data_IF_555474050985
#
_entry.id   IF_555474050985
#
_cell.length_a   1.000
_cell.length_b   1.000
_cell.length_c   1.000
_cell.angle_alpha   90.00
_cell.angle_beta   90.00
_cell.angle_gamma   90.00
#
_symmetry.space_group_name_H-M   'P 1'
#
loop_
_entity.id
_entity.type
_entity.pdbx_description
1 polymer ?
#
# COMPACT_ATOMS: atom_id res chain seq x y z
N UNK A 1 -28.71 -33.22 -52.33
CA UNK A 1 -28.95 -33.23 -50.78
C UNK A 1 -28.67 -32.98 -49.90
N UNK A 2 -28.83 -31.78 -49.28
CA UNK A 2 -28.32 -31.16 -48.09
C UNK A 2 -27.77 -31.63 -46.86
N UNK A 3 -27.47 -30.93 -46.41
CA UNK A 3 -26.59 -31.38 -45.14
C UNK A 3 -25.79 -30.18 -44.69
N UNK A 4 -25.97 -28.49 -43.96
CA UNK A 4 -25.76 -27.71 -43.54
C UNK A 4 -26.34 -28.18 -42.25
N UNK A 5 -25.07 -28.76 -41.30
CA UNK A 5 -24.80 -28.55 -39.80
C UNK A 5 -24.81 -26.79 -39.72
N UNK A 6 -25.94 -27.36 -38.88
CA UNK A 6 -26.38 -25.69 -37.97
C UNK A 6 -25.63 -25.84 -36.16
N UNK A 7 -24.55 -25.91 -35.70
CA UNK A 7 -24.14 -25.47 -34.93
C UNK A 7 -25.01 -24.38 -33.58
N UNK A 8 -26.08 -25.19 -32.54
CA UNK A 8 -26.63 -24.51 -31.44
C UNK A 8 -25.74 -23.97 -30.86
N UNK A 9 -25.15 -22.44 -30.89
CA UNK A 9 -24.60 -21.97 -29.44
C UNK A 9 -25.77 -21.77 -28.74
N UNK A 10 -25.81 -21.79 -27.22
CA UNK A 10 -26.65 -21.42 -26.26
C UNK A 10 -25.00 -20.89 -25.50
N UNK A 11 -25.04 -19.86 -24.79
CA UNK A 11 -24.50 -19.44 -23.84
C UNK A 11 -25.28 -17.98 -23.09
N UNK A 12 -26.17 -18.30 -22.28
CA UNK A 12 -26.11 -17.36 -21.31
C UNK A 12 -25.14 -16.33 -20.95
N UNK A 13 -25.01 -15.41 -21.16
CA UNK A 13 -24.33 -14.09 -20.60
C UNK A 13 -25.19 -13.12 -20.07
N UNK A 14 -25.94 -13.04 -18.76
CA UNK A 14 -26.11 -11.57 -18.10
C UNK A 14 -24.89 -11.02 -17.69
N UNK A 15 -24.94 -9.68 -18.27
CA UNK A 15 -23.58 -8.37 -17.97
C UNK A 15 -24.44 -8.52 -16.38
N UNK A 16 -23.09 -8.43 -16.05
CA UNK A 16 -22.74 -8.03 -14.60
C UNK A 16 -22.71 -7.15 -14.48
N UNK A 17 -23.60 -6.22 -13.77
CA UNK A 17 -23.45 -5.21 -13.35
C UNK A 17 -22.05 -4.81 -12.54
N UNK A 18 -21.57 -4.29 -12.79
CA UNK A 18 -20.87 -3.71 -11.40
C UNK A 18 -21.62 -2.62 -11.00
N UNK A 19 -21.89 -3.29 -9.70
CA UNK A 19 -22.40 -2.00 -8.62
C UNK A 19 -21.87 -0.95 -8.69
N UNK A 20 -22.13 0.17 -9.82
CA UNK A 20 -21.68 1.33 -9.15
C UNK A 20 -22.01 2.16 -7.76
N UNK A 21 -21.25 1.57 -6.48
CA UNK A 21 -21.46 1.62 -5.38
C UNK A 21 -22.02 3.64 -5.37
N UNK A 22 -22.97 4.39 -5.47
CA UNK A 22 -22.99 5.30 -5.19
C UNK A 22 -22.83 5.73 -3.85
N UNK A 23 -21.88 6.90 -4.12
CA UNK A 23 -21.25 7.40 -3.17
C UNK A 23 -22.52 8.20 -2.48
N UNK A 24 -23.06 7.81 -1.04
CA UNK A 24 -23.94 8.52 -0.21
C UNK A 24 -23.94 10.21 -0.36
N UNK A 25 -25.02 10.70 -1.04
CA UNK A 25 -24.85 12.35 -1.25
C UNK A 25 -25.01 13.37 0.39
N UNK A 26 -24.44 12.37 0.94
CA UNK A 26 -23.88 13.85 2.30
C UNK A 26 -23.24 14.49 2.48
N UNK A 27 -23.18 15.49 2.75
CA UNK A 27 -21.96 16.38 2.95
C UNK A 27 -20.91 15.82 3.87
N UNK A 28 -19.22 15.55 3.69
CA UNK A 28 -18.68 14.73 3.74
C UNK A 28 -17.67 15.23 5.70
N UNK A 29 -17.81 14.38 6.52
CA UNK A 29 -17.42 14.98 7.81
C UNK A 29 -16.26 15.16 7.64
N UNK A 30 -16.42 16.47 8.29
CA UNK A 30 -15.39 17.07 8.56
C UNK A 30 -14.65 16.46 9.93
N UNK A 31 -12.80 16.41 9.99
CA UNK A 31 -11.99 15.84 10.99
C UNK A 31 -10.73 16.92 10.62
N UNK A 32 -10.51 17.98 11.76
CA UNK A 32 -9.71 19.26 11.65
C UNK A 32 -8.57 18.55 12.99
N UNK A 33 -8.79 17.53 14.05
CA UNK A 33 -8.06 17.25 14.64
C UNK A 33 -7.82 15.72 15.19
N UNK A 34 -6.97 15.60 16.00
CA UNK A 34 -7.38 13.49 15.93
C UNK A 34 -7.70 13.67 17.77
N UNK A 35 -8.47 12.71 18.13
CA UNK A 35 -8.69 11.89 19.48
C UNK A 35 -8.08 11.79 20.49
N UNK A 36 -7.04 10.82 19.53
CA UNK A 36 -6.03 9.77 20.65
C UNK A 36 -5.39 8.85 19.54
N UNK A 37 -5.14 7.99 20.22
CA UNK A 37 -4.75 6.77 19.59
C UNK A 37 -5.58 5.52 20.41
N UNK A 38 -5.74 4.73 19.60
CA UNK A 38 -6.46 3.16 19.96
C UNK A 38 -5.48 2.56 21.26
N UNK A 39 -4.07 2.94 21.31
CA UNK A 39 -3.69 2.49 22.43
C UNK A 39 -2.83 2.84 23.71
N UNK A 40 -4.14 4.27 23.38
CA UNK A 40 -4.40 5.14 25.23
C UNK A 40 -5.08 4.74 25.82
N UNK A 41 -5.17 4.50 27.53
CA UNK A 41 -5.72 3.97 28.02
C UNK A 41 -7.07 4.56 28.18
N UNK A 42 -7.60 5.78 27.70
CA UNK A 42 -9.19 6.44 28.02
C UNK A 42 -9.21 5.97 26.83
N UNK A 43 -8.84 4.95 25.68
CA UNK A 43 -9.61 4.31 24.52
C UNK A 43 -9.88 3.06 24.61
N UNK A 44 -8.86 2.43 25.65
CA UNK A 44 -9.19 0.99 25.17
C UNK A 44 -10.76 0.09 26.00
N UNK A 45 -10.48 1.03 27.16
CA UNK A 45 -11.95 0.59 27.47
C UNK A 45 -13.47 0.70 26.63
N UNK A 46 -13.38 1.92 26.28
CA UNK A 46 -14.22 2.70 24.94
C UNK A 46 -14.16 1.54 23.71
N UNK A 47 -13.42 1.48 23.02
CA UNK A 47 -12.80 0.56 22.55
C UNK A 47 -13.28 -0.81 22.28
N UNK A 48 -13.70 -1.31 23.66
CA UNK A 48 -14.42 -3.00 23.67
C UNK A 48 -15.64 -3.38 23.24
N UNK A 49 -16.67 -2.30 23.32
CA UNK A 49 -17.80 -1.92 22.96
C UNK A 49 -18.27 -1.90 21.45
N UNK A 50 -17.53 -0.54 21.12
CA UNK A 50 -17.45 0.11 19.89
C UNK A 50 -17.38 -1.08 18.72
N UNK A 51 -18.29 -0.21 17.73
CA UNK A 51 -18.22 -0.50 16.11
C UNK A 51 -17.00 0.04 15.40
N UNK A 52 -15.80 -0.42 15.16
CA UNK A 52 -14.68 0.09 14.66
C UNK A 52 -15.16 0.42 13.15
N UNK A 53 -15.00 1.54 12.83
CA UNK A 53 -14.95 2.08 11.37
C UNK A 53 -13.51 2.39 10.83
N UNK A 54 -12.52 1.65 9.73
CA UNK A 54 -12.03 1.72 9.63
C UNK A 54 -11.89 2.25 8.66
N UNK A 55 -11.11 4.07 8.45
CA UNK A 55 -10.10 4.47 7.65
C UNK A 55 -8.95 4.15 6.88
N UNK A 56 -9.20 3.00 5.72
CA UNK A 56 -7.83 2.45 5.64
C UNK A 56 -6.85 3.70 4.47
N UNK A 57 -5.43 3.39 4.73
CA UNK A 57 -5.17 4.98 3.98
C UNK A 57 -3.43 3.89 3.82
N UNK A 58 -2.93 4.38 2.66
CA UNK A 58 -1.26 4.11 2.49
C UNK A 58 -0.91 5.21 2.92
N UNK A 59 0.76 4.82 3.17
CA UNK A 59 1.89 5.69 3.48
C UNK A 59 1.47 6.93 2.94
N UNK A 60 1.07 7.14 1.53
CA UNK A 60 1.70 8.41 1.05
C UNK A 60 0.48 9.28 1.54
N UNK A 61 -1.03 9.11 1.69
CA UNK A 61 -2.11 9.62 1.99
C UNK A 61 -1.69 9.91 3.76
N UNK A 62 -1.46 9.04 4.10
CA UNK A 62 -1.47 9.50 5.48
C UNK A 62 -0.44 10.83 5.78
N UNK A 63 0.64 10.96 4.80
CA UNK A 63 1.06 12.06 5.08
C UNK A 63 0.53 13.93 4.76
N UNK A 64 -0.46 13.36 3.90
CA UNK A 64 -1.10 14.62 3.57
C UNK A 64 -1.79 15.40 4.87
N UNK A 65 -2.02 16.62 4.62
CA UNK A 65 -2.35 17.09 5.80
C UNK A 65 -3.95 17.19 5.53
N UNK A 66 -4.00 16.94 4.32
CA UNK A 66 -5.70 17.23 3.81
C UNK A 66 -6.06 15.97 3.17
N UNK A 67 -6.68 15.39 3.02
CA UNK A 67 -7.47 14.45 2.00
C UNK A 67 -8.56 14.11 2.27
N UNK A 68 -9.41 13.97 1.24
CA UNK A 68 -11.09 13.11 1.18
C UNK A 68 -10.75 11.56 1.01
N UNK A 69 -11.28 11.04 1.83
CA UNK A 69 -11.32 9.19 1.86
C UNK A 69 -13.12 8.69 2.28
N UNK A 70 -13.74 7.71 2.29
CA UNK A 70 -14.62 7.45 2.73
C UNK A 70 -13.66 5.81 3.29
N UNK A 71 -14.67 5.49 4.58
CA UNK A 71 -13.97 4.79 5.58
C UNK A 71 -14.62 2.83 4.80
N UNK A 72 -14.64 2.04 5.31
CA UNK A 72 -14.70 0.53 4.90
C UNK A 72 -16.65 0.85 4.91
N UNK A 73 -16.50 1.10 6.68
CA UNK A 73 -18.48 1.50 6.44
C UNK A 73 -19.05 2.39 5.92
N UNK A 74 -18.23 2.93 4.65
CA UNK A 74 -18.83 3.97 3.45
C UNK A 74 -18.92 5.41 3.76
N UNK A 75 -18.56 5.59 4.87
CA UNK A 75 -19.03 7.19 5.86
C UNK A 75 -17.64 8.24 5.08
N UNK A 76 -18.03 9.16 4.59
CA UNK A 76 -17.44 10.04 3.85
C UNK A 76 -16.38 10.50 4.73
N UNK A 77 -15.22 11.03 4.92
CA UNK A 77 -14.67 11.78 5.12
C UNK A 77 -13.36 13.14 4.47
N UNK A 78 -13.55 14.43 4.71
CA UNK A 78 -12.58 15.22 4.81
C UNK A 78 -12.25 15.92 6.00
N UNK A 79 -10.51 14.68 6.22
CA UNK A 79 -9.22 15.45 7.04
C UNK A 79 -8.59 16.56 6.56
N UNK A 80 -8.58 17.29 7.94
CA UNK A 80 -7.78 18.68 7.56
C UNK A 80 -6.79 18.76 8.85
N UNK A 81 -5.81 18.49 8.93
CA UNK A 81 -5.23 18.78 10.04
C UNK A 81 -4.44 19.59 9.36
N UNK A 82 -4.14 20.27 11.22
CA UNK A 82 -2.82 21.64 11.66
C UNK A 82 -1.38 21.22 10.86
N UNK A 83 -0.58 22.47 10.76
CA UNK A 83 0.66 21.56 10.47
C UNK A 83 1.39 20.74 11.02
N UNK A 84 2.51 20.08 10.44
CA UNK A 84 3.18 19.19 11.03
C UNK A 84 2.52 18.06 11.95
N UNK A 85 0.88 18.04 12.02
CA UNK A 85 0.00 16.70 12.21
C UNK A 85 0.09 15.87 10.89
N UNK A 86 0.76 14.37 11.65
CA UNK A 86 0.26 13.20 10.11
C UNK A 86 -0.59 12.73 10.74
N UNK A 87 -1.17 11.70 10.29
CA UNK A 87 -1.93 10.52 10.45
C UNK A 87 -1.01 9.31 11.01
N UNK A 88 -1.19 8.68 11.73
CA UNK A 88 -0.45 7.40 12.27
C UNK A 88 -1.13 6.42 11.98
N UNK A 89 -0.80 5.27 11.98
CA UNK A 89 -1.76 4.02 12.52
C UNK A 89 -2.47 3.51 13.77
N UNK A 90 -3.64 3.38 14.10
CA UNK A 90 -4.33 3.36 15.13
C UNK A 90 -4.76 5.23 15.50
N UNK A 91 -5.04 5.88 15.05
CA UNK A 91 -5.43 7.30 15.26
C UNK A 91 -6.66 7.09 15.41
N UNK A 92 -7.29 7.74 16.45
CA UNK A 92 -9.09 8.35 16.46
C UNK A 92 -9.13 9.48 16.01
N UNK A 93 -10.49 9.33 14.68
CA UNK A 93 -10.68 10.66 14.19
C UNK A 93 -11.76 11.58 14.15
N UNK A 94 -12.61 10.05 14.85
CA UNK A 94 -14.25 10.45 15.34
C UNK A 94 -14.58 9.28 16.11
N UNK A 95 -15.71 9.91 17.06
CA UNK A 95 -16.13 9.19 17.95
C UNK A 95 -18.03 9.46 18.12
N UNK A 96 -18.73 8.53 17.82
CA UNK A 96 -19.96 8.74 17.55
C UNK A 96 -21.01 7.94 18.91
N UNK A 97 -20.65 8.40 19.94
CA UNK A 97 -21.56 7.81 21.17
C UNK A 97 -22.83 7.59 20.58
N UNK A 98 -23.68 8.06 20.05
CA UNK A 98 -24.82 7.54 20.29
C UNK A 98 -25.03 6.18 19.00
N UNK A 99 -24.12 5.95 18.00
CA UNK A 99 -24.04 5.19 17.57
C UNK A 99 -23.00 3.64 17.63
N UNK A 100 -22.61 4.47 18.95
CA UNK A 100 -21.40 3.55 19.71
C UNK A 100 -20.11 3.05 18.73
N UNK A 101 -20.01 4.54 17.87
CA UNK A 101 -19.42 3.94 16.57
C UNK A 101 -17.77 5.06 16.66
N UNK A 102 -16.72 3.88 15.88
CA UNK A 102 -15.36 4.58 16.28
C UNK A 102 -15.00 4.63 14.81
N UNK A 103 -14.01 5.89 14.38
CA UNK A 103 -13.09 6.03 13.00
C UNK A 103 -11.82 5.69 13.59
N UNK A 104 -11.16 4.71 12.82
CA UNK A 104 -9.94 4.66 13.27
C UNK A 104 -8.86 4.69 11.91
N UNK A 105 -7.90 4.90 12.05
CA UNK A 105 -7.04 5.49 10.73
C UNK A 105 -6.36 3.59 10.99
N UNK A 106 -6.22 3.24 9.65
CA UNK A 106 -5.72 2.61 9.42
C UNK A 106 -4.59 2.50 8.08
N UNK A 107 -2.87 2.41 8.52
CA UNK A 107 -2.20 2.70 7.81
C UNK A 107 -1.64 1.34 6.85
N UNK A 108 -2.28 0.83 5.94
CA UNK A 108 -1.84 -0.64 5.32
C UNK A 108 -0.70 -0.02 4.60
N UNK A 109 0.62 -0.73 4.85
CA UNK A 109 1.49 -1.10 4.22
C UNK A 109 1.88 -1.61 3.39
N UNK A 110 1.97 -1.82 1.80
CA UNK A 110 2.42 -3.02 0.88
C UNK A 110 3.33 -3.87 1.38
N UNK A 111 3.60 -4.88 1.02
CA UNK A 111 4.68 -6.20 1.68
C UNK A 111 6.00 -5.19 0.70
N UNK A 112 7.06 -5.79 1.38
CA UNK A 112 8.02 -5.18 0.48
C UNK A 112 8.81 -6.68 0.26
N UNK A 113 9.66 -6.26 -0.99
CA UNK A 113 10.84 -7.36 -1.01
C UNK A 113 12.00 -7.04 -0.65
N UNK A 114 12.90 -8.26 0.42
CA UNK A 114 13.30 -8.32 1.26
C UNK A 114 14.79 -9.00 0.40
N UNK A 115 16.07 -8.41 0.22
CA UNK A 115 16.67 -9.05 -0.67
C UNK A 115 17.75 -8.78 0.60
N UNK A 116 18.21 -10.59 0.87
CA UNK A 116 19.49 -10.74 1.32
C UNK A 116 20.65 -10.52 0.88
N UNK A 117 21.87 -10.03 0.82
CA UNK A 117 23.67 -9.81 0.34
C UNK A 117 24.23 -10.46 1.37
N UNK A 118 23.73 -11.16 2.93
CA UNK A 118 24.48 -11.62 3.71
C UNK A 118 25.73 -12.32 2.70
N UNK A 119 25.48 -13.72 2.04
CA UNK A 119 26.30 -14.63 1.35
C UNK A 119 27.36 -13.81 0.55
N UNK A 120 27.50 -12.53 0.16
CA UNK A 120 28.42 -11.86 -0.52
C UNK A 120 29.69 -11.62 0.35
N UNK A 121 29.17 -12.00 1.87
CA UNK A 121 30.48 -11.43 2.09
C UNK A 121 31.91 -12.37 2.21
N UNK A 122 31.03 -13.93 1.74
CA UNK A 122 32.33 -14.69 1.71
C UNK A 122 32.90 -14.84 0.36
N UNK A 123 32.52 -13.81 -0.91
CA UNK A 123 32.27 -14.49 -1.65
C UNK A 123 33.87 -13.07 -2.06
N UNK A 124 34.72 -13.38 -3.49
CA UNK A 124 35.47 -12.08 -3.58
C UNK A 124 35.21 -11.05 -4.06
N UNK A 125 35.69 -9.82 -3.54
CA UNK A 125 35.58 -8.52 -3.96
C UNK A 125 35.11 -8.06 -5.34
N UNK A 126 35.45 -8.88 -6.07
CA UNK A 126 34.79 -8.40 -7.89
C UNK A 126 34.10 -8.98 -8.12
N UNK A 127 33.20 -10.49 -7.42
CA UNK A 127 32.41 -11.01 -7.58
C UNK A 127 31.16 -10.31 -6.72
N UNK A 128 31.42 -9.83 -5.63
CA UNK A 128 30.63 -8.85 -5.04
C UNK A 128 30.80 -7.47 -5.66
N UNK A 129 31.23 -6.89 -6.21
CA UNK A 129 30.86 -5.87 -7.03
C UNK A 129 30.32 -6.11 -8.15
N UNK A 130 29.98 -6.86 -8.97
CA UNK A 130 29.71 -7.88 -10.29
C UNK A 130 28.17 -7.67 -9.28
N UNK A 131 27.85 -8.59 -8.40
CA UNK A 131 26.73 -8.81 -8.43
C UNK A 131 25.74 -8.00 -7.81
N UNK A 132 26.21 -6.82 -6.84
CA UNK A 132 25.68 -5.83 -6.59
C UNK A 132 24.96 -4.89 -7.73
N UNK A 133 26.17 -4.65 -8.69
CA UNK A 133 26.12 -3.71 -9.93
C UNK A 133 24.74 -4.18 -10.64
N UNK A 134 24.79 -5.72 -10.92
CA UNK A 134 24.07 -6.32 -11.71
C UNK A 134 22.50 -6.45 -10.93
N UNK A 135 22.21 -6.83 -10.17
CA UNK A 135 21.11 -6.54 -8.87
C UNK A 135 20.67 -4.86 -8.78
N UNK A 136 21.44 -3.79 -8.81
CA UNK A 136 21.02 -2.70 -8.88
C UNK A 136 20.39 -2.22 -10.12
N UNK A 137 20.80 -2.66 -11.44
CA UNK A 137 20.70 -2.41 -12.36
C UNK A 137 19.29 -3.48 -12.96
N UNK A 138 19.17 -4.81 -12.29
CA UNK A 138 17.73 -5.38 -12.50
C UNK A 138 16.58 -4.53 -11.95
N UNK A 139 16.69 -4.25 -10.91
CA UNK A 139 15.99 -3.22 -9.48
C UNK A 139 15.66 -2.32 -10.29
N UNK A 140 16.91 -1.18 -10.94
CA UNK A 140 16.36 0.11 -11.29
C UNK A 140 16.28 -0.14 -12.67
N UNK A 141 15.95 -1.18 -13.47
CA UNK A 141 15.49 -1.40 -15.10
C UNK A 141 14.21 -1.66 -14.68
N UNK A 142 13.50 -1.93 -14.08
CA UNK A 142 11.95 -2.07 -13.64
C UNK A 142 11.44 -0.99 -12.41
N UNK A 143 12.19 0.13 -12.34
CA UNK A 143 12.21 1.59 -12.00
C UNK A 143 11.67 1.46 -10.49
N UNK A 144 11.88 0.63 -9.94
CA UNK A 144 11.85 0.02 -8.75
C UNK A 144 12.40 0.81 -7.57
N UNK A 145 12.10 1.49 -7.04
CA UNK A 145 12.58 2.52 -5.49
C UNK A 145 13.26 1.24 -4.75
N UNK A 146 14.51 1.20 -4.40
CA UNK A 146 15.06 0.46 -3.35
C UNK A 146 15.77 1.57 -1.96
N UNK A 147 15.96 1.07 -1.17
CA UNK A 147 16.60 0.95 0.23
C UNK A 147 17.64 0.64 0.49
N UNK A 148 18.70 0.20 0.58
CA UNK A 148 19.64 -0.20 1.85
C UNK A 148 19.87 -0.19 3.40
N UNK A 149 19.92 -1.17 3.59
CA UNK A 149 19.63 -1.21 4.86
C UNK A 149 21.34 -2.51 5.25
N UNK A 150 22.08 -2.12 6.09
CA UNK A 150 23.23 -3.34 6.26
C UNK A 150 23.46 -4.01 5.19
N UNK A 151 23.42 -5.26 4.87
CA UNK A 151 23.09 -6.36 3.78
C UNK A 151 22.10 -6.53 2.97
N UNK A 152 21.20 -5.75 3.55
CA UNK A 152 19.87 -5.93 3.02
C UNK A 152 19.37 -4.85 2.06
N UNK A 153 18.40 -5.06 0.92
CA UNK A 153 17.85 -4.01 0.19
C UNK A 153 16.28 -4.23 0.26
N UNK A 154 15.62 -3.53 0.27
CA UNK A 154 14.41 -3.15 0.70
C UNK A 154 13.37 -2.51 -0.54
N UNK A 155 12.67 -3.30 -1.34
CA UNK A 155 11.80 -2.70 -2.60
C UNK A 155 10.35 -2.89 -2.60
N UNK A 156 9.75 -1.84 -2.20
CA UNK A 156 8.42 -2.02 -1.91
C UNK A 156 7.37 -2.46 -3.33
N UNK A 157 6.34 -3.25 -3.00
CA UNK A 157 5.71 -3.81 -3.47
C UNK A 157 4.94 -2.83 -4.87
N UNK A 158 5.66 -2.76 -5.56
CA UNK A 158 4.58 -1.33 -6.77
C UNK A 158 3.94 -2.62 -7.55
N UNK A 159 4.03 -3.74 -8.07
CA UNK A 159 3.22 -4.85 -8.60
C UNK A 159 2.87 -5.76 -8.00
N UNK A 160 2.48 -7.02 -8.49
CA UNK A 160 1.82 -8.18 -8.11
C UNK A 160 3.49 -8.96 -7.34
N UNK A 161 3.69 -9.66 -6.36
CA UNK A 161 4.29 -10.36 -6.01
C UNK A 161 5.00 -11.23 -7.06
N UNK A 162 4.29 -11.97 -8.11
CA UNK A 162 4.36 -12.64 -8.82
C UNK A 162 5.63 -12.56 -10.26
N UNK A 163 5.42 -11.27 -10.18
CA UNK A 163 6.27 -10.20 -11.11
C UNK A 163 7.36 -9.83 -10.60
N UNK A 164 7.34 -9.36 -9.39
CA UNK A 164 8.22 -8.73 -8.71
C UNK A 164 9.43 -10.58 -8.61
N UNK A 165 9.14 -11.44 -8.34
CA UNK A 165 9.31 -12.46 -8.16
C UNK A 165 9.35 -13.30 -9.37
N UNK A 166 9.17 -12.83 -10.73
CA UNK A 166 9.93 -13.14 -11.62
C UNK A 166 11.17 -12.50 -12.22
N UNK A 167 10.97 -11.35 -11.93
CA UNK A 167 12.75 -10.58 -12.43
C UNK A 167 13.63 -11.52 -11.58
N UNK A 168 13.30 -11.50 -10.61
CA UNK A 168 14.12 -11.75 -9.04
C UNK A 168 14.87 -13.58 -9.76
N UNK A 169 13.83 -14.22 -10.24
CA UNK A 169 14.66 -15.84 -10.77
C UNK A 169 15.06 -15.53 -12.53
N UNK A 170 14.70 -14.49 -13.08
CA UNK A 170 14.94 -14.35 -14.25
C UNK A 170 16.89 -14.06 -14.09
N UNK A 171 17.10 -12.84 -13.37
CA UNK A 171 18.22 -13.26 -13.29
C UNK A 171 19.21 -13.61 -12.27
N UNK A 172 18.46 -14.79 -11.07
CA UNK A 172 19.00 -15.64 -10.88
C UNK A 172 20.59 -15.51 -10.46
N UNK A 173 20.67 -14.86 -9.10
CA UNK A 173 21.11 -13.76 -8.97
C UNK A 173 22.57 -14.80 -7.46
N UNK A 174 23.48 -15.65 -7.77
CA UNK A 174 24.13 -16.77 -7.12
C UNK A 174 24.17 -16.24 -5.85
N UNK A 175 23.39 -16.76 -4.63
CA UNK A 175 23.69 -16.44 -3.20
C UNK A 175 22.88 -15.60 -3.00
N UNK A 176 22.19 -14.83 -3.72
CA UNK A 176 21.40 -13.89 -3.02
C UNK A 176 19.79 -14.74 -3.16
N UNK A 177 19.51 -14.61 -1.50
CA UNK A 177 18.25 -14.90 -1.35
C UNK A 177 17.42 -13.87 -1.14
N UNK A 178 15.82 -14.20 -1.40
CA UNK A 178 14.74 -12.78 -1.43
C UNK A 178 13.34 -13.74 -0.25
N UNK A 179 13.00 -12.75 0.04
CA UNK A 179 11.18 -12.81 0.85
C UNK A 179 10.63 -11.66 0.53
N UNK A 180 9.03 -11.89 0.54
CA UNK A 180 7.95 -10.99 0.82
C UNK A 180 7.63 -10.84 2.18
N UNK A 181 7.98 -9.50 2.57
CA UNK A 181 7.47 -9.12 4.22
C UNK A 181 6.61 -7.83 4.20
N UNK A 182 5.77 -7.85 5.53
CA UNK A 182 5.08 -6.92 5.69
C UNK A 182 5.55 -5.69 5.67
N UNK A 183 5.51 -4.32 5.13
CA UNK A 183 5.98 -3.41 5.38
C UNK A 183 5.98 -2.44 6.16
N UNK A 184 5.32 -2.77 7.63
CA UNK A 184 5.41 -2.30 8.71
C UNK A 184 6.35 -2.78 9.80
N UNK A 185 7.08 -4.15 9.25
CA UNK A 185 8.55 -4.93 9.29
C UNK A 185 9.73 -4.29 9.29
N UNK A 186 9.68 -3.34 8.29
CA UNK A 186 10.88 -2.53 7.75
C UNK A 186 10.90 -1.25 8.52
N UNK A 187 9.54 -0.82 8.61
CA UNK A 187 9.50 1.08 9.29
C UNK A 187 11.06 1.44 10.11
N UNK A 188 10.56 -0.10 11.25
CA UNK A 188 11.56 0.01 11.94
C UNK A 188 13.14 0.27 11.94
N UNK A 189 13.54 -0.13 10.91
CA UNK A 189 15.48 0.05 10.50
C UNK A 189 15.51 0.85 9.48
N UNK A 190 14.30 2.01 8.98
CA UNK A 190 14.76 2.52 7.54
C UNK A 190 14.55 4.34 8.24
N UNK A 191 14.86 4.97 7.95
CA UNK A 191 15.11 6.67 8.12
C UNK A 191 13.87 7.19 7.65
N UNK A 192 13.09 8.26 8.15
CA UNK A 192 11.69 8.57 7.82
C UNK A 192 11.49 8.69 6.29
N UNK A 193 12.73 9.37 5.57
CA UNK A 193 12.70 9.84 4.19
C UNK A 193 12.94 8.36 3.15
N UNK A 194 13.62 7.57 3.66
CA UNK A 194 13.57 6.41 3.41
C UNK A 194 12.18 5.81 3.16
N UNK A 195 11.91 5.65 4.37
CA UNK A 195 10.65 5.32 4.38
C UNK A 195 9.44 6.32 3.21
N UNK A 196 9.64 7.00 3.49
CA UNK A 196 8.77 8.22 2.54
C UNK A 196 9.18 8.00 0.69
N UNK A 197 10.30 7.66 1.13
CA UNK A 197 10.55 6.88 -0.71
C UNK A 197 10.74 5.60 -1.57
N UNK A 198 10.05 4.93 -0.31
CA UNK A 198 9.84 3.20 -0.43
C UNK A 198 8.15 3.32 -0.91
N UNK A 199 7.40 3.99 0.34
CA UNK A 199 6.11 3.52 0.60
C UNK A 199 5.43 4.91 -0.17
N UNK A 200 6.05 5.94 -0.21
CA UNK A 200 5.84 6.99 -0.97
C UNK A 200 5.75 7.03 -2.45
N UNK A 201 6.84 6.85 -3.14
CA UNK A 201 7.00 6.54 -4.92
C UNK A 201 5.48 5.33 -5.54
N UNK A 202 5.69 4.64 -4.61
CA UNK A 202 4.61 2.72 -5.09
C UNK A 202 3.60 3.33 -4.53
N UNK A 203 2.86 4.35 -4.06
CA UNK A 203 1.62 5.20 -3.97
C UNK A 203 0.58 5.84 -4.72
N UNK A 204 1.90 6.43 -5.89
CA UNK A 204 2.17 7.13 -6.65
C UNK A 204 1.46 6.71 -8.16
N UNK A 205 2.02 5.26 -8.24
CA UNK A 205 1.78 4.36 -9.41
C UNK A 205 1.07 3.65 -9.57
N UNK A 206 -0.27 3.74 -8.57
CA UNK A 206 -1.26 3.06 -7.91
C UNK A 206 -2.40 4.31 -8.74
N UNK A 207 -2.15 5.78 -8.73
CA UNK A 207 -3.07 6.61 -9.01
C UNK A 207 -2.71 6.88 -10.45
N UNK A 208 -3.29 6.34 -11.56
CA UNK A 208 -2.67 6.33 -13.01
C UNK A 208 -3.26 8.16 -13.45
N UNK A 209 -2.00 8.62 -13.89
CA UNK A 209 -2.38 10.23 -14.33
C UNK A 209 -3.42 9.71 -15.95
N UNK A 210 -4.28 10.30 -14.91
CA UNK A 210 -5.35 11.19 -16.20
C UNK A 210 -4.55 11.87 -16.62
N UNK A 211 -4.11 12.23 -17.64
CA UNK A 211 -3.75 13.39 -18.32
C UNK A 211 -4.55 13.97 -19.28
N UNK A 212 -5.34 15.22 -18.31
CA UNK A 212 -6.50 15.92 -18.88
C UNK A 212 -6.41 16.42 -20.36
N UNK A 213 -6.48 16.07 -21.49
CA UNK A 213 -5.86 16.79 -22.19
C UNK A 213 -6.38 18.14 -22.44
N UNK A 214 -5.67 19.12 -22.16
CA UNK A 214 -6.34 20.41 -22.49
C UNK A 214 -5.78 20.44 -23.73
N UNK A 215 -6.58 20.03 -24.67
CA UNK A 215 -7.18 21.23 -25.95
C UNK A 215 -8.60 21.04 -25.79
#
# INVERSE_FOLDING_TARGET
>A
MSGTITHTHGADATPHTHGEMTAPSGKPTRVDALLGKETDEEWAGRLDNAVVDVLSLDQWEAQKSRLRRTTIGGRELAVSLDRGIQLQDGDILLWDEPANTVVVARINLKDVLEIDLSALVDVTPEKMIQTCLELGHAVGNQHWPAVVKGMKVYVPLTVDKAVMGSVMRTHAFEGIEYTFIPGAEVIPYIAPHEARRLFGAAAREGEGHTHDPLV
#
